data_IF_729427762815
#
_entry.id   IF_729427762815
#
_cell.length_a   1.000
_cell.length_b   1.000
_cell.length_c   1.000
_cell.angle_alpha   90.00
_cell.angle_beta   90.00
_cell.angle_gamma   90.00
#
_symmetry.space_group_name_H-M   'P 1'
#
loop_
_entity.id
_entity.type
_entity.pdbx_description
1 polymer ?
#
# COMPACT_ATOMS: atom_id res chain seq x y z
N UNK A 1 -7.74 -2.63 -7.22
CA UNK A 1 -7.40 -2.15 -5.67
C UNK A 1 -7.79 -0.52 -5.56
N UNK A 2 -7.95 -0.04 -4.37
CA UNK A 2 -8.02 1.47 -4.43
C UNK A 2 -7.02 2.59 -4.69
N UNK A 3 -6.97 3.35 -5.43
CA UNK A 3 -5.75 4.46 -5.55
C UNK A 3 -4.45 4.87 -4.57
N UNK A 4 -5.97 5.25 -3.40
CA UNK A 4 -4.88 5.58 -1.76
C UNK A 4 -4.11 4.19 -1.69
N UNK A 5 -4.43 3.04 -1.66
CA UNK A 5 -3.40 1.69 -0.96
C UNK A 5 -2.97 1.68 -2.02
N UNK A 6 -2.54 1.81 -3.13
CA UNK A 6 -1.38 1.52 -4.48
C UNK A 6 -0.53 2.50 -4.31
N UNK A 7 -1.13 4.13 -3.93
CA UNK A 7 -0.21 5.10 -3.74
C UNK A 7 0.75 5.02 -2.86
N UNK A 8 0.31 4.28 -1.27
CA UNK A 8 1.20 4.36 -0.51
C UNK A 8 2.66 2.90 -0.60
N UNK A 9 1.71 1.99 -1.22
CA UNK A 9 2.44 1.19 -1.53
C UNK A 9 3.46 1.80 -2.73
N UNK A 10 3.47 2.12 -3.56
CA UNK A 10 4.28 2.69 -4.83
C UNK A 10 5.37 3.79 -3.66
N UNK A 11 4.79 4.56 -2.90
CA UNK A 11 5.66 5.02 -1.75
C UNK A 11 6.79 5.02 -1.11
N UNK A 12 6.11 3.72 -0.56
CA UNK A 12 7.27 2.99 0.45
C UNK A 12 8.16 1.97 -0.52
N UNK A 13 7.34 1.46 -1.37
CA UNK A 13 8.58 0.93 -2.54
C UNK A 13 9.77 1.66 -3.00
N UNK A 14 9.14 3.17 -3.17
CA UNK A 14 10.39 3.85 -3.94
C UNK A 14 11.35 4.17 -2.97
N UNK A 15 11.04 4.15 -0.96
CA UNK A 15 12.04 4.24 0.11
C UNK A 15 12.69 3.19 0.07
N UNK A 16 12.12 2.11 -0.23
CA UNK A 16 12.52 0.23 -0.29
C UNK A 16 13.99 0.25 -0.92
N UNK A 17 12.88 0.61 -2.23
CA UNK A 17 13.95 -0.27 -3.98
C UNK A 17 14.69 0.85 -4.61
N UNK A 18 14.17 1.72 -4.47
CA UNK A 18 14.82 3.50 -4.79
C UNK A 18 13.42 3.82 -5.89
N UNK A 19 13.53 4.87 -6.69
CA UNK A 19 12.83 5.57 -7.18
C UNK A 19 12.58 4.82 -8.57
N UNK A 20 13.97 4.69 -9.34
CA UNK A 20 14.19 4.54 -10.66
C UNK A 20 13.93 3.18 -11.28
N UNK A 21 13.69 2.03 -10.39
CA UNK A 21 13.60 0.36 -10.22
C UNK A 21 12.10 0.22 -10.22
N UNK A 22 11.29 1.42 -9.31
CA UNK A 22 9.56 1.74 -8.99
C UNK A 22 9.32 2.42 -10.13
N UNK A 23 9.79 3.14 -10.96
CA UNK A 23 9.28 4.04 -12.07
C UNK A 23 9.37 3.04 -13.39
N UNK A 24 10.37 2.66 -13.36
CA UNK A 24 10.76 1.07 -14.53
C UNK A 24 8.96 0.00 -14.24
N UNK A 25 9.12 -0.31 -12.54
CA UNK A 25 8.04 -1.17 -12.76
C UNK A 25 6.84 -1.12 -12.99
N UNK A 26 6.39 0.11 -12.11
CA UNK A 26 4.71 0.91 -13.14
C UNK A 26 4.62 1.10 -14.18
N UNK A 27 5.70 1.99 -15.09
CA UNK A 27 5.61 2.07 -16.20
C UNK A 27 5.47 0.59 -17.13
N UNK A 28 6.46 -0.63 -16.69
CA UNK A 28 6.10 -1.69 -17.71
C UNK A 28 4.73 -2.49 -17.15
N UNK A 29 3.53 -2.04 -16.07
CA UNK A 29 2.69 -2.12 -16.10
C UNK A 29 1.44 -1.20 -16.64
N UNK A 30 1.85 -0.01 -17.75
CA UNK A 30 0.94 0.69 -17.92
C UNK A 30 0.59 1.68 -16.93
N UNK A 31 1.24 2.19 -15.84
CA UNK A 31 0.79 2.87 -15.25
C UNK A 31 2.16 4.38 -14.98
N UNK A 32 1.39 5.45 -15.38
CA UNK A 32 2.50 6.64 -15.16
C UNK A 32 3.23 6.69 -13.99
N UNK A 33 4.29 6.77 -14.06
CA UNK A 33 5.38 6.92 -12.94
C UNK A 33 4.89 8.83 -12.07
N UNK A 34 4.26 9.07 -12.74
CA UNK A 34 4.21 10.90 -11.96
C UNK A 34 2.24 10.70 -11.91
N UNK A 35 1.66 9.89 -12.13
CA UNK A 35 0.43 9.56 -12.17
C UNK A 35 -0.33 10.20 -10.41
N UNK A 36 -0.80 11.18 -10.22
CA UNK A 36 -1.60 11.32 -9.10
C UNK A 36 -2.45 10.39 -8.90
N UNK A 37 -2.75 9.99 -7.93
CA UNK A 37 -3.79 8.26 -7.43
C UNK A 37 -4.22 8.86 -6.59
N UNK A 38 -5.93 9.37 -7.14
CA UNK A 38 -7.56 10.04 -6.43
C UNK A 38 -7.91 8.59 -5.12
N UNK A 39 -8.54 9.26 -4.27
CA UNK A 39 -9.07 8.10 -3.68
C UNK A 39 -10.22 7.41 -3.58
N UNK A 40 -10.84 7.80 -4.85
CA UNK A 40 -12.15 7.58 -5.40
C UNK A 40 -11.81 6.32 -6.41
N UNK A 41 -10.54 6.32 -7.23
CA UNK A 41 -10.11 5.82 -8.20
C UNK A 41 -10.23 3.96 -7.91
N UNK A 42 -10.18 3.50 -8.97
CA UNK A 42 -9.91 1.70 -9.10
C UNK A 42 -8.85 1.88 -9.95
N UNK A 43 -7.68 0.93 -9.48
CA UNK A 43 -6.58 0.31 -10.03
C UNK A 43 -7.25 -1.03 -10.41
N UNK A 44 -6.64 -1.66 -11.42
CA UNK A 44 -6.49 -3.15 -12.11
C UNK A 44 -5.77 -3.35 -11.30
N UNK A 45 -6.19 -4.84 -10.76
CA UNK A 45 -5.46 -5.91 -9.77
C UNK A 45 -4.36 -6.11 -10.22
N UNK A 46 -4.57 -6.31 -11.61
CA UNK A 46 -3.22 -7.02 -12.54
C UNK A 46 -1.83 -6.09 -12.77
N UNK A 47 -2.24 -4.74 -12.43
CA UNK A 47 -1.69 -4.03 -12.42
C UNK A 47 -1.06 -3.25 -11.03
N UNK A 48 -2.11 -2.70 -10.34
CA UNK A 48 -1.49 -2.89 -9.09
C UNK A 48 -0.33 -4.04 -7.93
N UNK A 49 -0.72 -4.92 -8.27
CA UNK A 49 -0.05 -6.16 -7.76
C UNK A 49 1.35 -6.60 -8.85
N UNK A 50 1.05 -6.49 -10.17
CA UNK A 50 2.09 -6.61 -10.99
C UNK A 50 3.57 -5.52 -11.14
N UNK A 51 3.36 -4.98 -10.43
CA UNK A 51 4.50 -3.73 -10.82
C UNK A 51 5.54 -4.21 -8.96
N UNK A 52 4.88 -5.29 -8.34
CA UNK A 52 5.31 -5.69 -7.21
C UNK A 52 5.99 -6.89 -7.66
N UNK A 53 5.24 -7.67 -8.29
CA UNK A 53 6.77 -9.25 -8.92
C UNK A 53 7.54 -8.09 -9.86
N UNK A 54 7.39 -7.41 -10.76
CA UNK A 54 8.79 -6.70 -11.04
C UNK A 54 9.99 -6.78 -10.49
N UNK A 55 9.18 -5.73 -9.92
CA UNK A 55 10.14 -5.26 -8.51
C UNK A 55 11.03 -6.55 -7.94
N UNK A 56 10.27 -7.58 -7.65
CA UNK A 56 10.62 -9.08 -6.86
C UNK A 56 12.05 -9.68 -8.28
N UNK A 57 11.54 -9.49 -8.94
CA UNK A 57 12.08 -10.80 -10.16
C UNK A 57 13.62 -9.81 -10.16
N UNK A 58 13.77 -8.01 -10.39
CA UNK A 58 14.78 -7.61 -10.32
C UNK A 58 15.74 -6.94 -9.06
N UNK A 59 15.12 -7.51 -8.00
CA UNK A 59 15.68 -7.62 -6.70
C UNK A 59 16.25 -8.93 -6.02
N UNK A 60 15.65 -9.90 -7.04
CA UNK A 60 16.07 -11.60 -7.08
C UNK A 60 15.27 -12.11 -5.45
N UNK A 61 14.34 -11.53 -5.60
CA UNK A 61 13.37 -12.20 -3.76
C UNK A 61 11.92 -13.19 -4.27
N UNK A 62 11.50 -13.77 -3.77
CA UNK A 62 10.25 -13.76 -3.85
C UNK A 62 9.54 -12.44 -3.57
N UNK A 63 8.20 -12.85 -3.99
CA UNK A 63 7.16 -11.95 -4.45
C UNK A 63 6.73 -11.34 -3.00
N UNK A 64 6.47 -12.43 -2.12
CA UNK A 64 5.89 -12.77 -0.77
C UNK A 64 6.77 -12.13 -0.23
N UNK A 65 8.49 -12.23 -0.24
CA UNK A 65 9.54 -11.36 0.91
C UNK A 65 9.24 -10.09 0.19
N UNK A 66 9.46 -9.39 -1.14
CA UNK A 66 8.99 -8.34 -1.27
C UNK A 66 7.70 -7.79 -0.26
N UNK A 67 6.37 -8.40 -0.58
CA UNK A 67 5.49 -7.80 -0.26
C UNK A 67 5.01 -7.73 1.30
N UNK A 68 6.36 -8.32 2.29
CA UNK A 68 6.80 -8.29 3.43
C UNK A 68 6.93 -7.21 3.69
N UNK A 69 8.10 -7.15 3.15
CA UNK A 69 9.05 -5.59 3.35
C UNK A 69 8.08 -4.56 2.86
N UNK A 70 7.25 -4.16 2.41
CA UNK A 70 6.45 -3.35 1.92
C UNK A 70 5.36 -2.80 3.07
N UNK A 71 5.00 -4.18 3.15
CA UNK A 71 4.26 -3.90 4.65
C UNK A 71 4.82 -3.56 5.59
N UNK A 72 6.04 -3.78 5.81
CA UNK A 72 6.53 -3.48 7.51
C UNK A 72 6.43 -2.08 6.98
N UNK A 73 7.52 -1.66 6.02
CA UNK A 73 7.89 0.15 5.46
C UNK A 73 6.46 0.84 5.23
N UNK A 74 5.19 0.01 4.80
CA UNK A 74 3.86 0.87 5.18
C UNK A 74 3.81 1.65 6.47
N UNK A 75 3.79 0.82 7.54
CA UNK A 75 3.37 0.97 8.77
C UNK A 75 4.30 2.52 9.16
N UNK A 76 5.56 2.68 8.67
CA UNK A 76 5.99 4.07 8.82
C UNK A 76 5.42 5.03 7.98
N UNK A 77 5.26 4.31 6.48
CA UNK A 77 4.35 5.72 5.86
C UNK A 77 3.33 5.78 5.95
N UNK A 78 2.16 5.21 6.39
CA UNK A 78 0.98 5.39 7.09
C UNK A 78 1.23 6.67 8.36
N UNK A 79 2.56 6.23 9.41
CA UNK A 79 2.43 6.80 10.26
C UNK A 79 2.89 8.37 10.18
N UNK A 80 3.36 8.82 9.07
CA UNK A 80 3.73 10.07 8.48
C UNK A 80 2.81 10.14 7.86
N UNK A 81 2.21 9.53 6.85
CA UNK A 81 1.34 10.29 6.33
C UNK A 81 -0.46 10.60 7.00
N UNK A 82 -0.89 9.59 8.19
CA UNK A 82 -2.25 9.67 8.86
C UNK A 82 -1.94 9.29 10.05
N UNK A 83 -1.22 10.20 11.08
CA UNK A 83 -0.48 10.24 12.35
C UNK A 83 -1.97 10.34 13.32
N UNK A 84 -3.04 10.99 13.29
CA UNK A 84 -4.09 10.12 13.97
C UNK A 84 -4.43 8.75 13.64
N UNK A 85 -4.34 8.14 13.14
CA UNK A 85 -4.65 6.84 13.11
C UNK A 85 -3.86 5.90 13.81
N UNK A 86 -2.78 6.98 14.67
CA UNK A 86 -1.32 5.81 15.28
C UNK A 86 -1.86 6.34 16.96
N UNK A 87 -2.70 7.42 17.21
CA UNK A 87 -2.90 7.74 18.65
C UNK A 87 -3.42 6.89 19.58
N UNK A 88 -2.65 5.33 19.65
CA UNK A 88 -3.22 4.61 20.93
C UNK A 88 -2.03 4.46 22.17
N UNK A 89 -2.70 4.20 22.93
CA UNK A 89 -1.90 3.55 24.23
C UNK A 89 -0.79 2.83 24.14
N UNK A 90 -1.21 2.24 23.11
CA UNK A 90 -0.08 0.70 23.24
C UNK A 90 0.05 0.13 21.50
N UNK A 91 0.73 -0.80 21.60
CA UNK A 91 0.55 -1.52 20.53
C UNK A 91 -0.67 -2.19 20.20
N UNK A 92 -1.04 -2.94 21.43
CA UNK A 92 -2.20 -4.02 21.44
C UNK A 92 -3.80 -2.75 21.22
N UNK A 93 -3.19 -1.95 21.58
CA UNK A 93 -5.01 -0.55 21.67
C UNK A 93 -5.20 -0.68 19.74
N UNK A 94 -3.44 -0.27 19.34
CA UNK A 94 -3.47 0.03 17.82
C UNK A 94 -3.79 -1.16 16.48
N UNK A 95 -3.75 -2.63 17.41
CA UNK A 95 -3.63 -3.78 16.65
C UNK A 95 -5.25 -3.86 16.20
N UNK A 96 -5.27 -3.57 17.81
CA UNK A 96 -7.04 -4.12 18.27
C UNK A 96 -7.91 -3.17 17.48
N UNK A 97 -7.47 -1.93 17.08
CA UNK A 97 -8.41 -0.87 16.55
C UNK A 97 -8.55 -1.22 14.79
N UNK A 98 -7.52 -1.88 14.36
CA UNK A 98 -7.09 -2.09 13.05
C UNK A 98 -8.33 -2.09 11.95
N UNK A 99 -9.49 -3.29 12.29
CA UNK A 99 -10.58 -3.57 11.60
C UNK A 99 -11.25 -2.66 11.45
N UNK A 100 -11.46 -1.64 12.77
CA UNK A 100 -11.92 -0.43 13.56
C UNK A 100 -11.96 0.83 12.24
N UNK A 101 -10.84 0.65 12.32
CA UNK A 101 -10.15 1.94 11.19
C UNK A 101 -10.44 1.79 9.82
N UNK A 102 -10.07 0.57 9.45
CA UNK A 102 -10.50 -0.23 7.87
C UNK A 102 -12.02 0.19 7.31
N UNK A 103 -12.72 -0.41 8.37
CA UNK A 103 -14.52 -0.01 8.57
C UNK A 103 -14.34 1.44 7.91
N UNK A 104 -14.32 2.32 9.00
CA UNK A 104 -14.28 3.64 8.68
C UNK A 104 -14.22 4.50 7.69
N UNK A 105 -12.47 4.04 7.29
CA UNK A 105 -12.17 4.58 5.95
C UNK A 105 -12.78 4.04 4.53
N UNK A 106 -13.13 2.30 4.61
CA UNK A 106 -13.81 2.28 3.59
C UNK A 106 -15.18 2.63 3.45
N UNK A 107 -15.92 2.54 4.14
CA UNK A 107 -17.36 3.50 4.42
C UNK A 107 -17.01 4.92 3.54
N UNK A 108 -16.39 5.45 3.40
CA UNK A 108 -16.10 6.69 2.34
C UNK A 108 -15.70 6.39 1.14
N UNK A 109 -15.56 5.79 0.73
CA UNK A 109 -15.00 4.85 -0.78
C UNK A 109 -15.70 3.77 -1.30
N UNK A 110 -16.84 4.49 -1.71
CA UNK A 110 -18.11 3.36 -3.16
C UNK A 110 -17.50 2.58 -3.35
N UNK A 111 -17.75 1.29 -3.00
CA UNK A 111 -17.47 -0.49 -3.50
C UNK A 111 -16.13 -0.53 -2.89
N UNK A 112 -16.26 -0.31 -1.80
CA UNK A 112 -14.92 -0.71 -0.99
C UNK A 112 -15.13 -1.53 -0.18
N UNK A 113 -14.33 -2.75 -0.35
CA UNK A 113 -14.45 -3.99 0.46
C UNK A 113 -13.33 -3.92 1.56
N UNK A 114 -13.43 -3.69 3.00
CA UNK A 114 -12.43 -3.68 4.00
C UNK A 114 -12.04 -5.00 4.26
N UNK A 115 -10.65 -5.55 4.54
CA UNK A 115 -10.02 -6.82 4.72
C UNK A 115 -10.95 -7.23 6.10
N UNK A 116 -10.82 -8.41 6.35
CA UNK A 116 -11.30 -8.35 8.19
C UNK A 116 -9.99 -9.13 8.66
N UNK A 117 -10.14 -8.50 9.79
CA UNK A 117 -8.69 -8.76 10.80
C UNK A 117 -9.42 -8.42 11.99
N UNK A 118 -9.27 -9.75 12.50
CA UNK A 118 -9.87 -10.61 13.98
C UNK A 118 -8.12 -10.90 14.63
N UNK A 119 -7.87 -9.71 15.73
CA UNK A 119 -6.67 -9.96 16.58
C UNK A 119 -7.31 -9.89 18.13
#
# INVERSE_FOLDING_TARGET
MKGTIVSAWVRTSKTLFGEDLVNEALTHHGIDPHKVFTPSEDIEDTKALGFVDYIADNVGKSPSEVWRQIGIGNIETFSKDYPAFFRYKNLYSFLKSMYDIHVVVTNRIPGAKPPILNV
#
